data_IF_701890787573
#
_entry.id   IF_701890787573
#
_cell.length_a   1.000
_cell.length_b   1.000
_cell.length_c   1.000
_cell.angle_alpha   90.00
_cell.angle_beta   90.00
_cell.angle_gamma   90.00
#
_symmetry.space_group_name_H-M   'P 1'
#
loop_
_entity.id
_entity.type
_entity.pdbx_description
1 polymer ?
#
# COMPACT_ATOMS: atom_id res chain seq x y z
N UNK A 1 16.01 0.31 32.63
CA UNK A 1 17.34 -0.36 32.15
C UNK A 1 18.71 -0.18 32.56
N UNK A 2 18.76 1.00 31.86
CA UNK A 2 20.06 1.85 31.80
C UNK A 2 20.39 2.37 33.65
N UNK A 3 19.22 2.52 34.40
CA UNK A 3 19.59 1.97 35.80
C UNK A 3 19.73 0.85 36.17
N UNK A 4 19.86 0.30 35.84
CA UNK A 4 19.71 -1.41 35.92
C UNK A 4 21.30 -1.54 35.52
N UNK A 5 21.97 -1.27 34.73
CA UNK A 5 22.84 -1.07 34.15
C UNK A 5 24.30 -0.27 35.31
N UNK A 6 23.67 0.90 35.94
CA UNK A 6 24.54 1.42 36.58
C UNK A 6 24.59 0.82 38.12
N UNK A 7 23.74 0.18 38.38
CA UNK A 7 23.92 -0.81 39.49
C UNK A 7 24.26 -2.27 39.38
N UNK A 8 24.69 -2.92 37.90
CA UNK A 8 25.14 -3.76 37.23
C UNK A 8 26.53 -3.15 38.01
N UNK A 9 27.30 -2.11 37.32
CA UNK A 9 28.61 -1.77 37.06
C UNK A 9 29.03 -0.92 38.19
N UNK A 10 28.26 -0.45 39.37
CA UNK A 10 28.95 0.30 40.33
C UNK A 10 29.29 1.26 39.98
N UNK A 11 28.83 2.04 38.89
CA UNK A 11 29.26 2.94 38.43
C UNK A 11 28.19 4.19 37.92
N UNK A 12 28.35 5.95 38.13
CA UNK A 12 27.51 6.83 37.85
C UNK A 12 28.07 7.23 36.90
N UNK A 13 26.66 6.54 35.80
CA UNK A 13 26.73 7.34 34.01
C UNK A 13 25.89 8.54 34.41
N UNK A 14 27.04 9.87 33.87
CA UNK A 14 26.50 11.12 33.23
C UNK A 14 26.29 11.37 32.10
N UNK A 15 24.73 11.50 31.62
CA UNK A 15 24.60 11.42 30.33
C UNK A 15 24.73 12.99 29.45
N UNK A 16 25.70 12.69 28.92
CA UNK A 16 26.23 14.30 27.89
C UNK A 16 24.50 14.05 27.08
N UNK A 17 24.33 15.88 26.95
CA UNK A 17 23.42 16.05 25.96
C UNK A 17 23.61 15.38 24.55
N UNK A 18 21.88 15.11 23.97
CA UNK A 18 21.99 14.60 22.71
C UNK A 18 22.29 15.56 21.49
N UNK A 19 23.64 15.13 20.98
CA UNK A 19 24.08 16.02 19.34
C UNK A 19 22.84 15.54 18.56
N UNK A 20 22.36 16.46 17.76
CA UNK A 20 21.37 16.21 17.05
C UNK A 20 21.92 15.92 15.71
N UNK A 21 21.98 14.89 15.27
CA UNK A 21 22.69 14.55 13.95
C UNK A 21 21.32 13.79 13.29
N UNK A 22 21.16 13.88 11.97
CA UNK A 22 20.54 13.31 11.01
C UNK A 22 20.44 11.74 11.09
N UNK A 23 19.52 11.02 11.72
CA UNK A 23 18.89 9.63 11.10
C UNK A 23 18.00 8.83 12.29
N UNK A 24 17.27 8.05 12.02
CA UNK A 24 16.23 7.38 12.43
C UNK A 24 17.09 6.59 13.83
N UNK A 25 18.15 6.67 14.35
CA UNK A 25 18.95 6.00 15.74
C UNK A 25 18.75 6.53 16.69
N UNK A 26 18.76 6.63 17.66
CA UNK A 26 18.54 7.62 18.98
C UNK A 26 20.03 7.18 19.26
N UNK A 27 21.15 8.16 19.46
CA UNK A 27 22.41 7.49 19.64
C UNK A 27 22.45 8.48 21.14
N UNK A 28 22.76 7.54 22.20
CA UNK A 28 23.25 7.93 23.43
C UNK A 28 24.63 7.56 24.04
N UNK A 29 25.64 8.55 24.07
CA UNK A 29 26.78 8.72 24.88
C UNK A 29 26.74 9.16 25.90
N UNK A 30 26.97 7.71 27.45
CA UNK A 30 27.41 7.53 28.74
C UNK A 30 29.21 7.70 28.59
N UNK A 31 29.16 8.80 29.64
CA UNK A 31 30.34 8.58 30.10
C UNK A 31 31.05 8.26 31.99
N UNK A 32 31.54 7.27 31.75
CA UNK A 32 32.34 6.84 33.32
C UNK A 32 33.44 6.90 33.34
N UNK A 33 33.48 7.56 34.81
CA UNK A 33 34.51 7.47 35.71
C UNK A 33 35.18 6.73 36.68
N UNK A 34 35.96 6.31 36.99
CA UNK A 34 36.17 5.01 37.43
C UNK A 34 36.08 4.74 38.79
N UNK A 35 35.91 3.48 39.29
CA UNK A 35 36.11 2.28 39.56
C UNK A 35 36.18 1.11 38.60
N UNK A 36 37.10 0.10 38.73
CA UNK A 36 37.57 -0.88 37.76
C UNK A 36 36.44 -1.44 37.02
N UNK A 37 35.84 -1.32 35.55
CA UNK A 37 34.90 -2.22 35.30
C UNK A 37 35.61 -3.91 35.32
N UNK A 38 35.23 -4.72 35.46
CA UNK A 38 36.08 -6.12 34.94
C UNK A 38 35.18 -6.50 33.96
N UNK A 39 36.51 -7.24 32.82
CA UNK A 39 36.08 -8.05 31.43
C UNK A 39 34.83 -8.27 31.67
N UNK A 40 35.04 -9.51 32.90
CA UNK A 40 33.72 -10.17 32.58
C UNK A 40 33.06 -9.43 32.66
N UNK A 41 32.28 -8.16 33.51
CA UNK A 41 31.11 -7.67 33.80
C UNK A 41 30.76 -6.92 32.83
N UNK A 42 31.67 -6.74 31.64
CA UNK A 42 31.83 -5.99 30.25
C UNK A 42 30.65 -7.01 29.00
N UNK A 43 32.04 -8.41 29.32
CA UNK A 43 31.03 -9.34 28.55
C UNK A 43 29.11 -9.78 29.10
N UNK A 44 28.77 -9.67 29.97
CA UNK A 44 28.33 -10.41 30.74
C UNK A 44 27.65 -9.12 30.11
N UNK A 45 27.26 -7.66 30.03
CA UNK A 45 26.33 -6.50 29.87
C UNK A 45 26.46 -6.67 28.39
N UNK A 46 26.81 -6.94 28.01
CA UNK A 46 27.48 -7.34 25.89
C UNK A 46 26.38 -8.46 25.74
N UNK A 47 26.13 -9.54 26.79
CA UNK A 47 25.18 -10.81 26.24
C UNK A 47 23.79 -9.88 26.44
N UNK A 48 23.25 -9.26 27.81
CA UNK A 48 22.32 -8.84 28.22
C UNK A 48 21.60 -8.04 27.71
N UNK A 49 21.84 -7.28 26.98
CA UNK A 49 21.81 -5.92 25.90
C UNK A 49 21.64 -6.21 24.47
N UNK A 50 22.59 -7.42 23.80
CA UNK A 50 22.07 -8.27 22.52
C UNK A 50 20.98 -8.83 22.58
N UNK A 51 20.40 -9.58 23.98
CA UNK A 51 19.30 -10.17 24.03
C UNK A 51 18.20 -9.24 24.24
N UNK A 52 18.40 -7.90 24.43
CA UNK A 52 17.57 -6.57 24.45
C UNK A 52 17.22 -6.40 23.03
N UNK A 53 18.06 -6.49 21.94
CA UNK A 53 18.15 -5.68 20.73
C UNK A 53 19.32 -4.66 20.94
N UNK A 54 19.77 -4.07 21.48
CA UNK A 54 20.75 -3.17 21.85
C UNK A 54 21.96 -3.13 21.27
N UNK A 55 22.91 -2.84 20.42
CA UNK A 55 24.50 -2.77 20.36
C UNK A 55 24.83 -1.75 21.55
N UNK A 56 26.31 -1.99 21.94
CA UNK A 56 26.71 -1.64 22.92
C UNK A 56 27.83 -1.65 22.31
N UNK A 57 29.37 -0.16 22.17
CA UNK A 57 30.61 -0.39 21.87
C UNK A 57 31.11 0.97 23.00
N UNK A 58 32.20 -0.11 23.10
CA UNK A 58 33.29 0.41 24.22
C UNK A 58 34.05 1.14 23.13
N UNK A 59 34.20 2.58 23.44
CA UNK A 59 35.59 2.90 22.79
C UNK A 59 36.44 3.61 24.34
N UNK A 60 37.40 2.66 24.66
CA UNK A 60 38.68 3.66 25.53
C UNK A 60 39.27 4.76 25.04
N UNK A 61 39.58 5.22 25.44
CA UNK A 61 40.13 6.52 25.28
C UNK A 61 41.27 6.85 26.52
N UNK A 62 42.19 6.51 26.02
CA UNK A 62 43.69 6.76 26.90
C UNK A 62 44.08 7.91 26.93
N UNK A 63 43.98 8.79 27.96
CA UNK A 63 44.30 9.93 28.06
C UNK A 63 45.60 10.12 29.42
N UNK A 64 46.67 10.64 29.50
CA UNK A 64 47.98 10.29 29.93
C UNK A 64 47.52 10.51 31.47
N UNK A 65 48.78 9.36 31.73
CA UNK A 65 48.63 9.33 33.44
C UNK A 65 47.56 9.72 34.10
N UNK A 66 46.75 8.91 34.49
CA UNK A 66 46.21 8.73 35.91
C UNK A 66 44.72 7.99 36.18
N UNK A 67 43.84 7.96 35.13
CA UNK A 67 42.42 7.74 35.00
C UNK A 67 42.02 7.35 33.77
N UNK A 68 41.77 5.97 33.66
CA UNK A 68 41.43 5.36 32.19
C UNK A 68 39.80 5.78 32.40
N UNK A 69 39.11 6.58 31.84
CA UNK A 69 37.83 7.20 31.45
C UNK A 69 37.24 6.00 30.05
N UNK A 70 35.83 4.96 30.84
CA UNK A 70 35.85 4.94 29.21
C UNK A 70 34.18 5.25 28.85
N UNK A 71 34.17 5.20 27.56
CA UNK A 71 33.10 5.96 27.13
C UNK A 71 32.48 4.91 26.27
N UNK A 72 30.87 4.49 26.90
CA UNK A 72 29.87 3.65 26.84
C UNK A 72 29.20 4.03 25.71
N UNK A 73 28.95 3.70 24.19
CA UNK A 73 28.12 4.19 23.51
C UNK A 73 27.19 3.05 23.20
N UNK A 74 25.44 3.64 23.16
CA UNK A 74 24.61 2.89 23.33
C UNK A 74 23.82 3.29 22.44
N UNK A 75 23.64 2.19 21.31
CA UNK A 75 22.64 2.60 20.19
C UNK A 75 21.18 1.45 20.18
N UNK A 76 20.50 1.94 20.50
CA UNK A 76 19.45 1.06 20.84
C UNK A 76 19.19 1.05 18.86
N UNK A 77 18.75 -0.20 18.42
CA UNK A 77 18.27 -0.53 16.83
C UNK A 77 16.70 -0.46 17.57
N UNK A 78 15.93 0.45 16.55
CA UNK A 78 14.68 0.20 16.42
C UNK A 78 14.38 -0.48 15.24
N UNK A 79 14.68 -1.73 15.33
CA UNK A 79 14.51 -2.67 14.27
C UNK A 79 13.15 -3.51 15.01
N UNK A 80 11.73 -3.26 14.51
CA UNK A 80 10.47 -3.32 14.67
C UNK A 80 10.58 -4.77 15.43
N UNK A 81 10.34 -5.13 16.69
CA UNK A 81 10.42 -5.87 17.80
C UNK A 81 8.64 -6.32 17.75
N UNK A 82 8.38 -6.68 16.82
CA UNK A 82 7.14 -7.06 16.83
C UNK A 82 7.13 -7.36 14.74
N UNK A 83 7.36 -9.31 14.36
CA UNK A 83 6.46 -9.93 14.80
C UNK A 83 7.28 -11.27 14.38
N UNK A 84 7.69 -11.81 15.78
CA UNK A 84 8.04 -13.43 15.07
C UNK A 84 6.63 -13.98 15.24
N UNK A 85 5.74 -13.63 14.76
CA UNK A 85 3.92 -14.14 14.86
C UNK A 85 4.10 -14.01 12.92
N UNK A 86 4.21 -15.75 12.38
CA UNK A 86 3.41 -15.55 11.24
C UNK A 86 2.01 -14.58 11.27
N UNK A 87 1.99 -13.68 10.85
CA UNK A 87 0.96 -12.83 10.38
C UNK A 87 1.44 -12.85 9.06
N UNK A 88 1.05 -14.12 8.21
CA UNK A 88 1.21 -13.79 6.64
C UNK A 88 0.66 -12.21 5.97
N UNK A 89 0.74 -11.11 5.76
CA UNK A 89 -0.23 -10.56 5.63
C UNK A 89 1.11 -9.18 5.29
N UNK A 90 2.63 -9.80 6.18
CA UNK A 90 3.61 -8.33 6.09
C UNK A 90 4.29 -8.39 4.71
N UNK A 91 3.54 -8.92 3.25
CA UNK A 91 3.91 -8.86 2.17
C UNK A 91 3.32 -8.48 1.48
N UNK A 92 2.32 -7.78 1.87
CA UNK A 92 1.57 -6.80 1.25
C UNK A 92 1.92 -5.80 1.66
N UNK A 93 1.99 -4.42 0.45
CA UNK A 93 3.06 -3.70 0.13
C UNK A 93 2.88 -2.50 1.52
N UNK A 94 3.60 -2.14 2.00
CA UNK A 94 3.85 -1.03 2.90
C UNK A 94 4.56 0.28 1.75
N UNK A 95 4.20 1.13 1.55
CA UNK A 95 4.95 2.09 0.99
C UNK A 95 6.69 1.80 0.91
N UNK A 96 7.56 1.77 0.39
CA UNK A 96 9.01 2.29 0.85
C UNK A 96 9.13 3.83 0.85
N UNK A 97 10.14 4.14 2.06
CA UNK A 97 9.85 4.94 2.30
C UNK A 97 11.16 5.83 1.26
N UNK A 98 10.36 7.19 1.12
CA UNK A 98 11.06 7.82 0.24
C UNK A 98 12.43 8.47 0.00
N UNK A 99 13.41 8.18 -0.48
CA UNK A 99 14.96 8.32 -0.52
C UNK A 99 15.47 10.00 -1.27
N UNK A 100 15.85 10.79 0.14
CA UNK A 100 16.08 12.63 -0.73
C UNK A 100 16.66 12.17 -1.19
N UNK A 101 17.02 13.49 -2.06
CA UNK A 101 18.23 13.72 -3.55
C UNK A 101 19.86 14.02 -2.41
N UNK A 102 19.31 14.42 -1.47
CA UNK A 102 20.51 14.84 -0.05
C UNK A 102 21.20 13.72 0.24
N UNK A 103 21.32 12.92 -0.32
CA UNK A 103 22.38 11.98 0.09
C UNK A 103 23.59 11.91 -0.38
N UNK A 104 25.26 12.30 0.76
CA UNK A 104 26.25 12.51 0.06
C UNK A 104 26.56 11.06 -0.67
N UNK A 105 27.59 11.06 -1.57
CA UNK A 105 27.55 10.35 -2.34
C UNK A 105 27.86 8.94 -1.84
N UNK A 106 28.22 8.00 -0.99
CA UNK A 106 28.44 6.78 -0.29
C UNK A 106 27.21 5.77 -0.40
N UNK A 107 25.79 6.27 -0.63
CA UNK A 107 24.76 5.05 -0.72
C UNK A 107 23.74 5.24 -1.91
N UNK A 108 24.22 5.06 -3.25
CA UNK A 108 24.10 4.40 -3.69
C UNK A 108 24.26 2.74 -3.62
N UNK A 109 22.73 2.30 -3.20
CA UNK A 109 23.19 0.89 -3.03
C UNK A 109 23.79 0.22 -4.18
N UNK A 110 25.00 -0.69 -3.58
CA UNK A 110 25.29 -1.70 -4.63
C UNK A 110 24.55 -2.59 -5.51
N UNK A 111 24.36 -2.71 -6.61
CA UNK A 111 23.19 -3.99 -7.15
C UNK A 111 23.34 -5.10 -6.48
N UNK A 112 23.77 -5.46 -6.25
CA UNK A 112 23.99 -6.66 -4.71
C UNK A 112 23.19 -6.56 -3.23
N UNK A 113 22.70 -5.20 -3.17
CA UNK A 113 22.15 -5.34 -1.95
C UNK A 113 20.18 -5.48 -1.70
N UNK A 114 19.98 -5.60 -3.09
CA UNK A 114 18.44 -6.28 -3.32
C UNK A 114 18.38 -7.75 -4.02
N UNK A 115 18.69 -8.22 -3.03
CA UNK A 115 18.04 -10.01 -3.22
C UNK A 115 18.22 -10.65 -2.31
N UNK A 116 16.75 -11.15 -2.00
CA UNK A 116 16.21 -12.15 -1.65
C UNK A 116 14.62 -12.10 -0.91
N UNK A 117 13.78 -11.89 -1.33
CA UNK A 117 12.55 -12.47 -1.45
C UNK A 117 12.15 -13.22 -2.63
N UNK A 118 12.93 -14.44 -3.16
CA UNK A 118 12.46 -14.71 -4.01
C UNK A 118 11.01 -15.59 -3.70
N UNK A 119 9.99 -15.02 -4.56
CA UNK A 119 8.36 -15.96 -4.78
C UNK A 119 9.58 -16.61 -5.87
N UNK A 120 9.71 -18.08 -5.63
CA UNK A 120 9.64 -18.61 -6.89
C UNK A 120 8.33 -19.25 -7.89
N UNK A 121 8.40 -18.05 -8.70
CA UNK A 121 7.77 -18.48 -10.29
C UNK A 121 9.04 -18.24 -11.32
N UNK A 122 9.73 -19.31 -12.26
CA UNK A 122 10.43 -19.70 -12.48
C UNK A 122 10.01 -18.90 -13.96
N UNK A 123 9.93 -17.77 -14.35
CA UNK A 123 9.31 -17.07 -15.66
C UNK A 123 10.49 -17.31 -16.13
N UNK A 124 10.30 -18.64 -17.44
CA UNK A 124 11.05 -19.23 -18.78
C UNK A 124 10.62 -17.76 -19.65
N UNK A 125 11.57 -17.02 -20.05
CA UNK A 125 12.01 -15.95 -21.16
C UNK A 125 11.62 -17.08 -22.60
N UNK A 126 10.58 -17.19 -22.96
CA UNK A 126 10.07 -18.17 -24.10
C UNK A 126 8.71 -18.06 -24.55
N UNK A 127 8.44 -17.10 -25.14
CA UNK A 127 7.72 -17.55 -26.47
C UNK A 127 6.72 -16.35 -26.92
N UNK A 128 6.48 -15.94 -28.55
CA UNK A 128 6.23 -14.36 -28.91
C UNK A 128 5.23 -14.02 -28.85
N UNK A 129 4.92 -13.58 -27.42
CA UNK A 129 3.60 -12.50 -27.09
C UNK A 129 4.35 -12.07 -25.65
N UNK A 130 3.16 -11.14 -25.29
CA UNK A 130 2.96 -10.21 -23.97
C UNK A 130 2.73 -11.34 -22.58
N UNK A 131 3.17 -11.23 -21.92
CA UNK A 131 2.49 -11.99 -20.45
C UNK A 131 1.58 -11.89 -20.44
N UNK A 132 0.58 -12.43 -20.13
CA UNK A 132 -0.94 -11.78 -19.15
C UNK A 132 -0.92 -11.32 -17.78
N UNK A 133 -1.25 -10.94 -17.05
CA UNK A 133 -1.43 -10.07 -15.97
C UNK A 133 -2.64 -10.20 -15.38
N UNK A 134 -2.93 -11.79 -15.28
CA UNK A 134 -4.26 -11.82 -14.56
C UNK A 134 -4.33 -11.63 -12.80
N UNK A 135 -5.01 -10.88 -13.27
CA UNK A 135 -5.45 -10.36 -11.42
C UNK A 135 -6.50 -11.13 -10.04
N UNK A 136 -7.38 -11.86 -11.43
CA UNK A 136 -8.58 -13.15 -10.62
C UNK A 136 -7.80 -13.92 -9.41
N UNK A 137 -6.66 -14.64 -10.42
CA UNK A 137 -5.91 -15.94 -9.77
C UNK A 137 -5.32 -14.96 -8.21
N UNK A 138 -4.63 -14.22 -8.49
CA UNK A 138 -4.06 -12.91 -7.37
C UNK A 138 -4.66 -12.58 -6.17
N UNK A 139 -6.35 -11.96 -7.02
CA UNK A 139 -7.15 -11.84 -6.10
C UNK A 139 -8.23 -12.92 -5.05
N UNK A 140 -7.75 -13.90 -5.65
CA UNK A 140 -8.55 -15.25 -5.26
C UNK A 140 -7.44 -15.94 -3.82
N UNK A 141 -6.47 -15.81 -3.98
CA UNK A 141 -5.32 -15.86 -3.21
C UNK A 141 -5.63 -14.50 -1.89
N UNK A 142 -5.64 -13.77 -2.27
CA UNK A 142 -5.96 -12.14 -1.54
C UNK A 142 -6.88 -12.57 -0.57
N UNK A 143 -8.47 -13.04 -1.10
CA UNK A 143 -9.38 -13.82 -0.68
C UNK A 143 -9.43 -14.37 0.56
N UNK A 144 -8.87 -15.65 -0.14
CA UNK A 144 -8.73 -16.81 0.51
C UNK A 144 -7.93 -16.45 2.09
N UNK A 145 -6.72 -15.69 1.84
CA UNK A 145 -6.25 -15.11 3.21
C UNK A 145 -7.14 -14.42 3.91
N UNK A 146 -7.74 -13.25 3.19
CA UNK A 146 -8.54 -12.35 4.07
C UNK A 146 -9.56 -13.22 4.68
N UNK A 147 -10.54 -14.61 4.20
CA UNK A 147 -11.20 -15.31 5.35
C UNK A 147 -10.81 -16.03 6.17
N UNK A 148 -9.33 -16.10 6.25
CA UNK A 148 -8.84 -17.45 7.09
C UNK A 148 -8.78 -16.17 7.98
N UNK A 149 -8.58 -14.73 7.95
CA UNK A 149 -7.88 -13.84 9.37
C UNK A 149 -9.58 -13.75 9.76
N UNK A 150 -10.52 -13.44 8.72
CA UNK A 150 -11.67 -13.28 9.26
C UNK A 150 -12.32 -14.02 10.60
N UNK A 151 -11.82 -15.42 10.00
CA UNK A 151 -12.36 -16.72 11.02
C UNK A 151 -11.13 -16.42 12.11
N UNK A 152 -9.84 -16.51 11.98
CA UNK A 152 -9.05 -16.00 13.30
C UNK A 152 -9.89 -14.95 14.08
N UNK A 153 -10.30 -13.70 13.61
CA UNK A 153 -10.79 -12.84 14.37
C UNK A 153 -12.31 -13.14 14.94
N UNK A 154 -12.57 -14.13 13.88
CA UNK A 154 -14.43 -14.23 14.57
C UNK A 154 -14.01 -15.11 16.15
N UNK A 155 -12.86 -16.30 16.25
CA UNK A 155 -12.87 -17.05 16.62
C UNK A 155 -11.69 -16.06 18.40
N UNK A 156 -10.84 -15.08 18.05
CA UNK A 156 -10.34 -14.16 19.01
C UNK A 156 -11.36 -13.56 20.11
N UNK A 157 -11.96 -12.51 18.94
CA UNK A 157 -13.06 -11.47 19.54
C UNK A 157 -14.60 -11.48 19.58
N UNK A 158 -14.74 -12.98 18.47
CA UNK A 158 -16.25 -12.78 18.56
C UNK A 158 -17.43 -12.03 17.34
N UNK A 159 -16.38 -11.21 16.79
CA UNK A 159 -17.14 -9.91 15.88
C UNK A 159 -16.28 -10.53 14.62
N UNK A 160 -16.75 -10.01 13.38
CA UNK A 160 -16.55 -10.37 12.05
C UNK A 160 -16.04 -8.92 11.32
N UNK A 161 -15.12 -8.44 10.66
CA UNK A 161 -15.79 -7.11 9.65
C UNK A 161 -16.86 -7.21 9.02
N UNK A 162 -17.05 -5.77 9.54
CA UNK A 162 -18.78 -5.55 8.33
C UNK A 162 -18.30 -4.56 7.12
N UNK A 163 -18.99 -4.21 6.25
CA UNK A 163 -18.75 -3.49 4.97
C UNK A 163 -20.11 -2.78 5.06
N UNK A 164 -20.39 -1.39 4.68
CA UNK A 164 -21.41 -0.88 4.27
C UNK A 164 -21.21 -0.17 3.14
N UNK A 165 -21.95 -0.10 2.30
CA UNK A 165 -21.86 0.23 0.53
C UNK A 165 -23.28 1.10 0.51
N UNK A 166 -23.19 2.12 -0.14
CA UNK A 166 -24.17 3.38 -0.48
C UNK A 166 -24.68 3.35 -1.79
N UNK A 167 -25.58 2.85 -2.73
CA UNK A 167 -25.79 3.15 -3.70
C UNK A 167 -26.66 3.78 -3.83
N UNK A 168 -26.62 4.63 -5.27
CA UNK A 168 -27.51 5.81 -5.83
C UNK A 168 -28.25 5.68 -6.96
N UNK A 169 -29.28 5.57 -7.57
CA UNK A 169 -30.19 5.17 -8.54
C UNK A 169 -29.84 3.84 -9.31
N UNK A 170 -30.42 3.07 -10.55
CA UNK A 170 -30.31 2.15 -10.85
C UNK A 170 -29.42 1.64 -12.08
N UNK A 171 -28.24 2.21 -11.68
CA UNK A 171 -27.06 1.77 -12.98
C UNK A 171 -26.72 0.23 -12.92
N UNK A 172 -26.75 -0.41 -14.12
CA UNK A 172 -26.95 -1.62 -14.02
C UNK A 172 -25.27 -2.21 -13.66
N UNK A 173 -24.32 -1.43 -14.38
CA UNK A 173 -22.88 -1.24 -14.25
C UNK A 173 -22.57 -1.15 -12.76
N UNK A 174 -23.08 -0.56 -11.95
CA UNK A 174 -23.25 -0.50 -10.81
C UNK A 174 -23.54 -1.49 -9.57
N UNK A 175 -24.49 -1.66 -9.76
CA UNK A 175 -25.58 -2.83 -9.66
C UNK A 175 -24.80 -3.99 -9.49
N UNK A 176 -23.92 -4.48 -10.72
CA UNK A 176 -23.02 -5.62 -11.14
C UNK A 176 -21.98 -5.49 -10.10
N UNK A 177 -21.43 -4.45 -10.19
CA UNK A 177 -20.20 -4.04 -8.81
C UNK A 177 -20.63 -4.49 -7.52
N UNK A 178 -22.21 -3.81 -6.90
CA UNK A 178 -22.13 -3.94 -5.49
C UNK A 178 -22.57 -5.48 -5.62
N UNK A 179 -23.34 -6.25 -6.27
CA UNK A 179 -23.47 -7.46 -6.09
C UNK A 179 -22.44 -8.19 -6.05
N UNK A 180 -21.23 -8.11 -6.87
CA UNK A 180 -19.92 -8.41 -6.86
C UNK A 180 -19.00 -8.18 -5.43
N UNK A 181 -19.39 -7.51 -4.61
CA UNK A 181 -18.56 -6.82 -3.44
C UNK A 181 -19.59 -7.64 -2.79
N UNK A 182 -20.64 -7.83 -2.54
CA UNK A 182 -21.66 -8.70 -1.34
C UNK A 182 -21.45 -10.01 -1.64
N UNK A 183 -20.77 -10.53 -2.94
CA UNK A 183 -20.72 -11.98 -2.95
C UNK A 183 -19.12 -12.01 -2.26
N UNK A 184 -18.28 -11.27 -2.65
CA UNK A 184 -16.99 -11.09 -2.04
C UNK A 184 -17.01 -11.00 -0.22
N UNK A 185 -18.20 -10.59 -0.16
CA UNK A 185 -17.88 -9.89 1.52
C UNK A 185 -18.43 -11.47 1.84
N UNK A 186 -19.13 -12.19 1.31
CA UNK A 186 -20.02 -13.29 2.26
C UNK A 186 -18.84 -14.49 1.82
N UNK A 187 -18.38 -14.70 0.68
CA UNK A 187 -16.96 -15.66 0.53
C UNK A 187 -16.48 -15.82 1.54
N UNK A 188 -15.39 -14.64 2.08
CA UNK A 188 -14.65 -14.19 3.32
C UNK A 188 -15.08 -14.00 4.50
N UNK A 189 -16.41 -14.48 4.59
CA UNK A 189 -17.54 -14.34 5.83
C UNK A 189 -17.11 -13.24 6.69
N UNK A 190 -17.49 -11.83 6.10
CA UNK A 190 -17.57 -10.59 6.23
C UNK A 190 -19.14 -10.45 6.13
N UNK A 191 -19.35 -9.35 7.50
CA UNK A 191 -20.62 -8.65 7.03
C UNK A 191 -20.94 -7.35 5.95
N UNK A 192 -21.92 -8.21 5.37
CA UNK A 192 -22.46 -7.29 4.23
C UNK A 192 -23.76 -6.42 4.65
N UNK A 193 -23.94 -4.72 4.30
CA UNK A 193 -24.88 -4.20 4.83
C UNK A 193 -25.24 -3.18 2.83
N UNK A 194 -26.38 -3.20 2.40
CA UNK A 194 -26.22 -2.24 0.96
C UNK A 194 -27.78 -1.50 1.29
N UNK A 195 -27.33 -0.02 1.19
CA UNK A 195 -28.52 1.01 1.33
C UNK A 195 -28.67 1.30 0.10
N UNK A 196 -29.70 1.44 -0.55
CA UNK A 196 -30.14 1.73 -1.91
C UNK A 196 -30.86 3.42 -1.81
N UNK A 197 -30.31 4.40 -2.83
CA UNK A 197 -31.38 5.38 -2.41
C UNK A 197 -31.45 6.03 -4.00
N UNK A 198 -33.01 6.21 -3.80
CA UNK A 198 -33.48 6.30 -5.29
C UNK A 198 -32.53 7.48 -6.03
N UNK A 199 -32.47 6.98 -7.41
CA UNK A 199 -31.59 8.49 -8.32
C UNK A 199 -31.67 9.86 -7.53
N UNK A 200 -32.86 10.31 -7.45
CA UNK A 200 -33.63 11.67 -7.44
C UNK A 200 -33.11 12.17 -5.95
N UNK A 201 -32.25 11.10 -4.71
CA UNK A 201 -32.13 11.49 -3.60
C UNK A 201 -31.62 12.67 -3.74
N UNK A 202 -31.39 13.98 -2.20
CA UNK A 202 -30.71 14.72 -1.86
C UNK A 202 -29.24 13.93 -1.53
N UNK A 203 -28.54 15.43 -1.64
CA UNK A 203 -27.19 14.79 -1.12
C UNK A 203 -26.77 14.89 0.81
N UNK A 204 -27.85 15.14 1.29
CA UNK A 204 -27.93 14.93 2.57
C UNK A 204 -28.78 13.75 2.71
N UNK A 205 -29.35 12.94 1.99
CA UNK A 205 -29.79 11.83 2.64
C UNK A 205 -29.03 10.65 2.28
N UNK A 206 -28.26 10.91 1.53
CA UNK A 206 -27.05 10.51 1.27
C UNK A 206 -25.82 10.13 2.46
N UNK A 207 -25.47 11.37 2.36
CA UNK A 207 -24.38 12.03 4.02
C UNK A 207 -25.27 11.38 5.08
N UNK A 208 -26.62 11.32 5.77
CA UNK A 208 -27.70 10.38 6.51
C UNK A 208 -27.20 9.08 6.69
N UNK A 209 -27.27 8.78 5.67
CA UNK A 209 -27.07 6.86 5.13
C UNK A 209 -25.46 6.95 5.57
N UNK A 210 -24.46 7.48 5.41
CA UNK A 210 -23.19 7.78 5.43
C UNK A 210 -23.09 7.65 7.57
N UNK A 211 -23.30 8.86 8.04
CA UNK A 211 -23.46 9.26 9.31
C UNK A 211 -23.51 8.08 10.36
N UNK A 212 -25.08 7.47 9.77
CA UNK A 212 -25.33 6.05 10.44
C UNK A 212 -24.15 4.85 10.40
N UNK A 213 -23.58 4.47 9.40
CA UNK A 213 -22.72 3.77 9.12
C UNK A 213 -21.59 4.46 10.22
N UNK A 214 -21.02 5.33 9.96
CA UNK A 214 -19.71 6.15 10.89
C UNK A 214 -20.29 5.97 12.03
N UNK A 215 -21.52 5.86 12.71
CA UNK A 215 -21.83 5.55 14.73
C UNK A 215 -21.84 4.61 14.46
N UNK A 216 -22.08 3.29 13.74
CA UNK A 216 -22.26 2.32 13.77
C UNK A 216 -21.31 0.85 13.97
N UNK A 217 -20.97 0.61 15.59
CA UNK A 217 -19.66 -0.14 15.71
C UNK A 217 -20.06 -1.72 14.86
N UNK A 218 -20.90 -2.09 14.39
CA UNK A 218 -21.16 -3.08 13.42
C UNK A 218 -19.99 -3.35 12.10
N UNK A 219 -19.90 -2.04 11.70
CA UNK A 219 -19.38 -1.77 10.41
C UNK A 219 -17.84 -1.29 10.56
N UNK A 220 -16.96 -1.38 9.74
CA UNK A 220 -15.61 -1.10 9.99
C UNK A 220 -15.21 -0.60 8.45
N UNK A 221 -15.93 -0.55 7.66
CA UNK A 221 -15.41 0.11 5.88
C UNK A 221 -17.35 0.71 5.76
N UNK A 222 -17.11 1.71 5.15
CA UNK A 222 -17.90 2.14 4.35
C UNK A 222 -17.72 2.95 3.07
N UNK A 223 -18.28 2.70 2.23
CA UNK A 223 -18.73 2.78 0.35
C UNK A 223 -19.37 3.39 -0.05
N UNK A 224 -19.34 5.07 -0.07
CA UNK A 224 -20.37 4.89 -1.61
C UNK A 224 -20.34 4.72 -2.87
N UNK A 225 -21.06 4.38 -3.85
CA UNK A 225 -20.55 3.64 -4.60
C UNK A 225 -20.62 4.68 -6.39
N UNK A 226 -19.51 4.91 -6.45
CA UNK A 226 -19.39 5.76 -8.04
C UNK A 226 -20.17 5.09 -9.05
N UNK A 227 -20.38 5.55 -10.35
CA UNK A 227 -20.73 6.71 -10.06
C UNK A 227 -21.59 7.48 -9.83
N UNK A 228 -21.81 8.73 -8.91
CA UNK A 228 -23.14 9.59 -8.33
C UNK A 228 -23.68 10.27 -9.85
N UNK A 229 -24.90 10.28 -9.18
CA UNK A 229 -25.53 11.21 -9.31
C UNK A 229 -25.20 12.78 -10.45
N UNK A 230 -25.49 13.86 -11.32
CA UNK A 230 -24.74 15.28 -10.97
C UNK A 230 -25.32 15.71 -10.35
N UNK A 231 -26.44 15.99 -10.08
CA UNK A 231 -26.67 16.72 -8.98
C UNK A 231 -26.28 16.30 -7.41
N UNK A 232 -25.50 15.75 -7.04
CA UNK A 232 -25.27 15.32 -5.96
C UNK A 232 -23.95 15.94 -5.78
N UNK A 233 -23.61 16.61 -4.53
CA UNK A 233 -22.06 16.99 -4.00
C UNK A 233 -21.57 15.86 -3.51
N UNK A 234 -20.45 15.65 -4.52
CA UNK A 234 -19.45 14.43 -4.62
C UNK A 234 -18.88 14.61 -3.44
N UNK A 235 -18.16 15.95 -3.52
CA UNK A 235 -16.94 15.95 -2.40
C UNK A 235 -17.60 15.94 -0.70
N UNK A 236 -18.76 16.67 -0.73
CA UNK A 236 -19.60 16.41 0.75
C UNK A 236 -20.03 15.17 1.11
N UNK A 237 -20.24 14.35 0.19
CA UNK A 237 -20.67 13.14 0.81
C UNK A 237 -19.33 12.22 0.84
N UNK A 238 -18.28 12.34 0.14
CA UNK A 238 -16.80 11.74 0.78
C UNK A 238 -16.34 12.43 1.73
N UNK A 239 -15.87 13.58 2.13
CA UNK A 239 -16.16 14.35 3.53
C UNK A 239 -16.94 13.98 4.79
N UNK A 240 -17.76 13.95 4.80
CA UNK A 240 -18.59 12.68 5.98
C UNK A 240 -18.24 11.48 6.03
N UNK A 241 -17.87 10.52 5.51
CA UNK A 241 -16.93 9.45 5.44
C UNK A 241 -15.90 9.47 6.53
N UNK A 242 -16.00 8.76 7.72
CA UNK A 242 -14.82 9.06 8.49
C UNK A 242 -13.69 8.31 8.29
N UNK A 243 -12.40 8.71 8.60
CA UNK A 243 -11.26 8.62 7.63
C UNK A 243 -10.89 6.58 8.54
N UNK A 244 -11.43 6.62 9.66
CA UNK A 244 -11.26 5.25 9.96
C UNK A 244 -11.92 3.99 9.86
N UNK A 245 -13.05 4.56 8.53
CA UNK A 245 -13.89 3.83 7.87
C UNK A 245 -14.01 3.93 6.53
N UNK A 246 -13.15 5.10 5.86
CA UNK A 246 -12.71 5.18 4.48
C UNK A 246 -11.68 4.26 3.42
N UNK A 247 -12.60 2.86 3.62
CA UNK A 247 -11.84 1.61 3.49
C UNK A 247 -11.36 1.68 1.85
N UNK A 248 -12.08 2.74 1.13
CA UNK A 248 -11.91 3.28 -0.11
C UNK A 248 -10.45 3.97 -0.26
N UNK A 249 -10.19 4.78 0.63
CA UNK A 249 -8.68 5.52 0.57
C UNK A 249 -9.18 6.95 -0.18
N UNK A 250 -10.28 7.34 -0.08
CA UNK A 250 -10.35 9.00 -0.55
C UNK A 250 -10.54 9.96 -0.09
N UNK A 251 -10.65 9.40 1.30
CA UNK A 251 -9.69 10.72 2.05
C UNK A 251 -9.33 11.82 1.87
N UNK A 252 -9.57 12.88 1.83
CA UNK A 252 -8.08 13.45 1.54
C UNK A 252 -6.92 13.94 2.37
N UNK A 253 -7.10 13.16 3.71
CA UNK A 253 -5.80 12.70 4.58
C UNK A 253 -5.39 11.67 4.21
N UNK A 254 -5.76 10.16 3.99
CA UNK A 254 -5.51 9.58 3.21
C UNK A 254 -4.39 9.38 2.37
N UNK A 255 -5.00 10.10 1.15
CA UNK A 255 -4.26 10.81 -0.01
C UNK A 255 -3.18 11.90 0.08
N UNK A 256 -3.64 12.84 1.36
CA UNK A 256 -2.49 13.70 1.24
C UNK A 256 -1.01 13.17 2.45
N UNK A 257 -1.60 11.67 3.21
CA UNK A 257 -0.53 11.06 3.69
C UNK A 257 0.01 10.35 2.52
N UNK A 258 -0.17 9.91 1.37
CA UNK A 258 0.59 9.60 0.18
C UNK A 258 1.84 9.96 -0.35
N UNK A 259 1.32 11.72 -0.80
CA UNK A 259 2.50 12.82 -1.00
C UNK A 259 3.38 13.26 0.07
N UNK A 260 2.67 13.09 0.88
CA UNK A 260 4.26 13.07 2.12
C UNK A 260 5.08 12.52 2.84
N UNK A 261 6.11 12.73 2.65
CA UNK A 261 7.15 11.96 2.83
C UNK A 261 7.36 11.32 4.60
N UNK A 262 7.47 9.95 4.90
CA UNK A 262 7.39 9.83 6.46
C UNK A 262 6.20 9.43 6.84
N UNK A 263 4.68 9.97 5.88
CA UNK A 263 3.42 9.72 6.58
C UNK A 263 3.14 8.27 6.01
N UNK A 264 2.17 7.80 6.80
CA UNK A 264 1.68 6.50 6.25
C UNK A 264 -0.05 6.71 6.05
N UNK A 265 -0.67 6.71 4.84
CA UNK A 265 -2.08 6.54 5.19
C UNK A 265 -3.01 5.79 6.19
N UNK A 266 -3.84 5.75 6.60
CA UNK A 266 -4.94 4.89 7.41
C UNK A 266 -5.32 3.44 5.96
N UNK A 267 -5.69 4.43 4.97
CA UNK A 267 -5.66 3.38 3.46
C UNK A 267 -5.48 4.02 2.12
N UNK A 268 -4.76 3.18 1.53
CA UNK A 268 -4.35 3.26 0.26
C UNK A 268 -5.50 2.55 -0.82
N UNK A 269 -6.21 3.87 -1.54
CA UNK A 269 -7.09 3.93 -2.45
C UNK A 269 -7.03 2.26 -3.49
N UNK A 270 -7.78 1.64 -3.26
CA UNK A 270 -7.81 -0.12 -3.75
C UNK A 270 -7.50 -0.77 -5.07
N UNK A 271 -7.99 0.15 -5.90
CA UNK A 271 -7.61 0.32 -7.64
C UNK A 271 -6.11 0.61 -7.61
N UNK A 272 -5.66 1.75 -7.09
CA UNK A 272 -3.87 1.92 -6.95
C UNK A 272 -3.43 0.55 -6.29
N UNK A 273 -3.69 0.79 -4.99
CA UNK A 273 -3.00 -0.78 -4.12
C UNK A 273 -3.46 -2.03 -4.94
N UNK A 274 -4.48 -2.13 -5.63
CA UNK A 274 -4.43 -3.71 -6.41
C UNK A 274 -3.37 -3.47 -8.15
N UNK A 275 -3.37 -2.30 -8.80
CA UNK A 275 -2.26 -2.48 -9.16
C UNK A 275 -0.51 -2.68 -8.99
N UNK A 276 -0.32 -1.69 -7.79
CA UNK A 276 1.11 -1.74 -7.47
C UNK A 276 1.50 -3.45 -7.06
N UNK A 277 0.20 -4.25 -6.77
CA UNK A 277 0.31 -5.83 -6.01
C UNK A 277 0.57 -6.59 -7.47
N UNK A 278 -0.59 -6.36 -8.43
CA UNK A 278 -0.34 -6.87 -9.75
C UNK A 278 0.98 -6.89 -10.35
N UNK A 279 1.51 -5.80 -10.36
CA UNK A 279 3.10 -5.59 -11.10
C UNK A 279 3.97 -6.25 -10.15
N UNK A 280 3.88 -6.23 -8.92
CA UNK A 280 4.83 -6.66 -7.94
C UNK A 280 5.11 -8.60 -7.90
N UNK A 281 3.53 -9.05 -8.25
CA UNK A 281 3.25 -10.32 -8.40
C UNK A 281 4.15 -10.87 -9.11
N UNK A 282 3.84 -10.41 -10.63
CA UNK A 282 4.20 -10.66 -11.80
C UNK A 282 6.23 -10.15 -11.85
N UNK A 283 7.03 -9.69 -10.91
CA UNK A 283 8.04 -9.15 -10.79
C UNK A 283 8.08 -7.78 -11.55
N UNK A 284 7.69 -7.46 -12.05
CA UNK A 284 7.86 -6.15 -12.96
C UNK A 284 8.27 -5.05 -12.25
N UNK A 285 9.28 -4.67 -12.09
CA UNK A 285 10.38 -3.64 -11.84
C UNK A 285 10.03 -2.41 -11.65
N UNK A 286 9.98 -1.86 -10.66
CA UNK A 286 9.37 -0.49 -10.64
C UNK A 286 10.43 0.77 -10.53
N UNK A 287 11.55 0.09 -9.71
CA UNK A 287 12.58 1.41 -9.20
C UNK A 287 13.52 1.63 -10.41
N UNK A 288 13.10 3.30 -10.50
CA UNK A 288 14.04 3.58 -11.66
C UNK A 288 13.63 3.60 -13.06
N UNK A 289 12.33 3.01 -13.48
CA UNK A 289 11.93 3.35 -14.19
C UNK A 289 10.89 4.27 -14.71
N UNK A 290 10.92 4.66 -15.59
CA UNK A 290 9.51 5.96 -16.40
C UNK A 290 8.55 5.09 -16.29
N UNK A 291 7.30 5.28 -15.37
CA UNK A 291 5.80 5.07 -15.55
C UNK A 291 5.15 6.33 -16.08
N UNK A 292 4.23 6.05 -17.19
CA UNK A 292 3.74 6.93 -18.07
C UNK A 292 1.83 6.85 -17.37
N UNK A 293 0.99 7.34 -16.92
CA UNK A 293 -0.22 7.17 -16.07
C UNK A 293 -1.00 7.98 -16.80
N UNK A 294 -1.93 7.47 -17.56
CA UNK A 294 -3.03 8.19 -18.51
C UNK A 294 -4.46 8.17 -17.55
N UNK A 295 -4.33 9.40 -17.42
CA UNK A 295 -5.70 10.24 -16.61
C UNK A 295 -5.30 10.53 -15.09
N UNK A 296 -5.85 11.06 -14.47
CA UNK A 296 -5.66 11.98 -13.36
C UNK A 296 -6.78 11.93 -12.42
N UNK A 297 -7.62 10.99 -12.42
CA UNK A 297 -8.82 10.74 -11.14
C UNK A 297 -8.47 10.73 -10.06
N UNK A 298 -9.41 11.67 -9.35
CA UNK A 298 -8.78 11.35 -7.31
C UNK A 298 -8.89 10.11 -7.02
N UNK A 299 -9.51 9.01 -7.82
CA UNK A 299 -9.80 7.66 -7.17
C UNK A 299 -8.66 7.08 -7.75
N UNK A 300 -8.31 6.79 -8.58
CA UNK A 300 -6.97 6.25 -9.54
C UNK A 300 -5.69 6.77 -9.69
N UNK A 301 -5.82 7.71 -10.96
CA UNK A 301 -4.69 7.93 -11.38
C UNK A 301 -3.75 9.23 -10.51
N UNK A 302 -4.14 10.19 -9.83
CA UNK A 302 -3.66 10.71 -8.79
C UNK A 302 -3.03 9.85 -7.57
N UNK A 303 -3.63 8.91 -6.96
CA UNK A 303 -3.34 8.17 -6.04
C UNK A 303 -2.15 7.08 -6.33
N UNK A 304 -2.22 6.81 -7.44
CA UNK A 304 -1.52 5.79 -8.49
C UNK A 304 0.01 6.78 -8.82
N UNK A 305 -0.08 7.34 -9.15
CA UNK A 305 0.74 8.54 -9.18
C UNK A 305 1.49 8.62 -8.11
N UNK A 306 1.53 8.92 -7.13
CA UNK A 306 1.91 9.39 -5.92
C UNK A 306 2.11 7.89 -5.33
N UNK A 307 2.06 6.75 -5.27
CA UNK A 307 2.40 5.84 -5.01
C UNK A 307 3.49 4.87 -5.78
N UNK A 308 3.26 5.38 -6.82
CA UNK A 308 4.68 4.84 -7.99
C UNK A 308 5.49 5.52 -7.39
N UNK A 309 5.73 6.97 -7.09
CA UNK A 309 6.80 7.59 -6.93
C UNK A 309 7.39 7.01 -5.29
N UNK A 310 6.41 6.39 -4.42
CA UNK A 310 7.36 5.94 -3.00
C UNK A 310 7.69 4.88 -3.50
N UNK A 311 7.57 3.76 -4.52
CA UNK A 311 8.14 2.54 -5.17
C UNK A 311 9.46 3.10 -5.96
N UNK A 312 9.59 4.45 -6.01
CA UNK A 312 11.13 5.33 -7.15
C UNK A 312 10.50 5.24 -8.10
N UNK A 313 9.43 5.26 -8.97
CA UNK A 313 9.71 5.41 -9.92
C UNK A 313 9.65 6.66 -10.73
N UNK A 314 9.82 7.28 -12.02
CA UNK A 314 10.24 8.34 -12.14
C UNK A 314 8.65 8.58 -13.20
N UNK A 315 7.38 9.05 -12.82
CA UNK A 315 6.20 9.27 -12.88
C UNK A 315 5.91 10.64 -13.84
N UNK A 316 5.15 9.92 -15.67
CA UNK A 316 4.55 11.30 -15.73
C UNK A 316 3.00 10.95 -16.29
N UNK A 317 2.45 12.29 -16.24
CA UNK A 317 0.66 11.75 -15.83
C UNK A 317 -0.09 12.86 -17.27
N UNK A 318 -0.30 11.78 -18.05
CA UNK A 318 -1.49 12.43 -19.00
C UNK A 318 -2.57 12.70 -18.87
N UNK A 319 -3.26 13.54 -19.63
CA UNK A 319 -4.44 13.79 -19.59
C UNK A 319 -5.41 14.28 -20.72
N UNK A 320 -6.45 14.89 -20.88
CA UNK A 320 -7.33 15.27 -21.97
C UNK A 320 -6.63 17.00 -22.70
N UNK A 321 -5.76 17.27 -21.62
CA UNK A 321 -5.53 18.47 -22.63
C UNK A 321 -3.93 18.40 -22.55
N UNK A 322 -3.29 17.28 -22.30
CA UNK A 322 -1.89 17.24 -22.65
C UNK A 322 -1.33 16.64 -24.21
N UNK A 323 -0.61 17.50 -24.89
CA UNK A 323 -0.10 17.85 -26.29
C UNK A 323 0.86 16.63 -26.40
N UNK A 324 0.50 15.79 -27.71
CA UNK A 324 1.18 14.92 -28.08
C UNK A 324 1.12 13.80 -27.22
N UNK A 325 -0.35 12.90 -26.75
CA UNK A 325 -0.04 12.23 -25.32
C UNK A 325 0.49 10.81 -25.96
N UNK A 326 0.40 10.44 -27.10
CA UNK A 326 0.85 9.21 -27.79
C UNK A 326 2.77 9.16 -27.76
N UNK A 327 3.52 10.26 -27.85
CA UNK A 327 4.55 10.64 -28.23
C UNK A 327 4.84 10.24 -26.29
N UNK A 328 4.83 11.13 -25.80
CA UNK A 328 5.28 10.73 -24.00
C UNK A 328 4.60 9.17 -23.72
N UNK A 329 3.69 8.57 -23.70
CA UNK A 329 3.30 7.50 -23.84
C UNK A 329 4.50 6.53 -24.39
N UNK A 330 5.04 6.48 -25.42
CA UNK A 330 6.17 6.01 -25.99
C UNK A 330 7.25 5.89 -25.46
N UNK A 331 7.36 6.72 -23.78
CA UNK A 331 8.94 7.04 -23.57
C UNK A 331 8.55 5.79 -22.43
N UNK A 332 7.30 5.01 -21.67
CA UNK A 332 7.34 4.50 -20.93
C UNK A 332 7.69 3.14 -20.74
N UNK A 333 8.01 3.22 -19.69
CA UNK A 333 9.00 1.36 -19.13
C UNK A 333 7.52 0.70 -19.16
N UNK A 334 6.68 1.04 -18.12
CA UNK A 334 5.18 1.22 -17.54
C UNK A 334 4.39 2.06 -18.14
N UNK A 335 3.64 1.79 -18.63
CA UNK A 335 2.30 1.85 -19.12
C UNK A 335 1.03 2.25 -18.37
N UNK A 336 0.21 2.59 -17.32
CA UNK A 336 -1.13 2.43 -17.00
C UNK A 336 -1.93 3.44 -17.61
N UNK A 337 -3.47 2.76 -17.77
CA UNK A 337 -4.44 3.38 -18.63
C UNK A 337 -5.49 3.64 -17.50
N UNK A 338 -6.02 4.34 -17.48
CA UNK A 338 -7.03 4.93 -16.54
C UNK A 338 -8.15 5.79 -17.04
N UNK A 339 -8.25 5.80 -17.93
CA UNK A 339 -8.50 7.25 -18.67
C UNK A 339 -10.26 6.94 -18.54
N UNK A 340 -10.80 5.73 -18.75
CA UNK A 340 -12.56 5.73 -19.23
C UNK A 340 -12.82 5.64 -20.17
N UNK A 341 -11.84 5.31 -21.26
CA UNK A 341 -11.90 5.54 -22.81
C UNK A 341 -11.82 3.92 -23.60
N UNK A 342 -12.80 3.77 -24.08
CA UNK A 342 -12.70 1.74 -24.58
C UNK A 342 -11.74 2.30 -25.48
N UNK A 343 -10.37 1.38 -25.79
CA UNK A 343 -9.46 1.41 -26.99
C UNK A 343 -8.98 2.48 -27.09
N UNK A 344 -8.45 3.69 -26.33
CA UNK A 344 -7.94 4.53 -26.90
C UNK A 344 -6.48 4.43 -27.14
N UNK A 345 -5.90 3.73 -26.14
CA UNK A 345 -4.37 3.35 -26.46
C UNK A 345 -4.58 2.12 -27.65
N UNK A 346 -3.32 2.85 -28.90
CA UNK A 346 -3.54 1.85 -29.81
C UNK A 346 -1.97 1.09 -29.84
N UNK A 347 -1.14 0.21 -30.73
CA UNK A 347 -0.57 -0.28 -30.54
C UNK A 347 0.71 1.19 -31.27
N UNK A 348 0.27 2.35 -31.67
CA UNK A 348 1.24 3.29 -32.25
C UNK A 348 1.67 4.18 -30.39
N UNK A 349 0.62 3.66 -29.50
CA UNK A 349 1.26 4.62 -28.10
C UNK A 349 2.55 3.90 -27.67
N UNK A 350 2.88 2.58 -28.03
CA UNK A 350 3.68 1.34 -27.03
C UNK A 350 4.90 1.72 -27.36
N UNK A 351 6.08 1.65 -26.03
CA UNK A 351 7.48 1.19 -26.65
C UNK A 351 7.38 -0.40 -26.85
N UNK A 352 8.05 -0.70 -27.55
CA UNK A 352 8.84 -1.90 -27.78
C UNK A 352 8.69 -2.52 -26.35
N UNK A 353 8.49 -3.23 -25.82
CA UNK A 353 8.65 -4.18 -24.42
C UNK A 353 8.32 -3.24 -23.25
N UNK A 354 7.25 -2.72 -22.93
CA UNK A 354 6.55 -1.80 -21.96
C UNK A 354 5.42 -2.92 -21.54
N UNK A 355 5.80 -2.92 -19.89
CA UNK A 355 4.36 -3.63 -19.73
C UNK A 355 3.02 -2.39 -18.95
N UNK A 356 1.98 -3.30 -19.54
CA UNK A 356 0.96 -2.62 -19.65
C UNK A 356 -0.21 -2.81 -18.64
N UNK A 357 -0.37 -1.92 -17.58
CA UNK A 357 -1.74 -2.09 -16.96
C UNK A 357 -3.05 -1.09 -17.77
N UNK A 358 -4.33 -1.55 -18.11
CA UNK A 358 -5.46 -1.04 -18.44
C UNK A 358 -6.37 -1.27 -17.00
N UNK A 359 -6.70 -0.34 -16.51
CA UNK A 359 -7.47 0.16 -15.46
C UNK A 359 -8.71 0.23 -16.18
N UNK A 360 -9.26 0.78 -17.05
CA UNK A 360 -10.31 1.19 -17.98
C UNK A 360 -11.21 0.42 -17.58
N UNK A 361 -12.59 -0.08 -17.63
CA UNK A 361 -13.66 -0.63 -17.69
C UNK A 361 -15.08 -0.37 -18.09
N UNK A 362 -14.88 -0.04 -19.70
CA UNK A 362 -15.64 0.19 -19.83
C UNK A 362 -16.64 -0.46 -19.89
N UNK A 363 -18.06 -0.04 -19.91
CA UNK A 363 -19.37 -1.38 -20.52
C UNK A 363 -19.99 -0.70 -21.75
N UNK A 364 -19.98 -1.90 -22.53
CA UNK A 364 -20.31 -1.76 -24.18
C UNK A 364 -21.63 -2.50 -24.30
N UNK A 365 -22.61 -1.81 -24.69
CA UNK A 365 -23.61 -2.79 -24.75
C UNK A 365 -23.64 -3.93 -25.85
N UNK A 366 -23.99 -5.15 -25.25
CA UNK A 366 -24.11 -6.21 -26.09
C UNK A 366 -24.77 -7.49 -25.64
N UNK A 367 -25.75 -7.28 -26.59
CA UNK A 367 -27.29 -8.30 -26.34
C UNK A 367 -26.97 -9.80 -26.07
N UNK A 368 -25.92 -10.34 -26.40
CA UNK A 368 -25.39 -11.79 -26.72
C UNK A 368 -24.66 -11.72 -25.06
N UNK A 369 -24.66 -10.76 -24.47
CA UNK A 369 -24.15 -11.03 -22.81
C UNK A 369 -24.90 -11.01 -22.09
N UNK A 370 -25.14 -11.88 -20.98
CA UNK A 370 -25.94 -12.12 -19.57
C UNK A 370 -26.69 -10.86 -18.92
N UNK A 371 -25.33 -9.47 -18.96
CA UNK A 371 -26.06 -8.09 -18.27
C UNK A 371 -26.64 -7.55 -19.63
N UNK A 372 -26.13 -7.65 -20.85
CA UNK A 372 -26.61 -7.00 -21.62
C UNK A 372 -25.38 -6.13 -22.20
N UNK A 373 -24.07 -6.07 -21.80
CA UNK A 373 -23.18 -5.51 -22.00
C UNK A 373 -21.67 -6.42 -21.47
N UNK A 374 -20.61 -6.22 -22.43
CA UNK A 374 -19.25 -6.48 -22.08
C UNK A 374 -18.81 -5.59 -22.03
N UNK A 375 -17.62 -5.78 -20.70
CA UNK A 375 -16.38 -5.21 -20.62
C UNK A 375 -15.07 -4.52 -21.49
N UNK A 376 -14.95 -3.57 -21.92
CA UNK A 376 -13.73 -3.36 -22.92
C UNK A 376 -12.59 -2.44 -22.27
N UNK A 377 -11.50 -2.88 -22.19
CA UNK A 377 -10.13 -1.83 -21.58
C UNK A 377 -10.14 -0.43 -22.45
N UNK A 378 -8.83 0.75 -21.80
CA UNK A 378 -8.73 1.62 -22.14
C UNK A 378 -8.03 1.13 -23.48
N UNK A 379 -7.57 0.01 -23.27
CA UNK A 379 -5.99 -0.12 -24.01
C UNK A 379 -6.75 -1.34 -25.70
N UNK A 380 -6.60 -1.42 -26.66
CA UNK A 380 -7.09 -2.46 -27.52
C UNK A 380 -5.69 -3.86 -27.24
N UNK A 381 -6.21 -4.70 -26.41
CA UNK A 381 -5.59 -5.75 -26.03
C UNK A 381 -5.12 -6.41 -26.97
N UNK A 382 -5.76 -6.68 -28.03
CA UNK A 382 -5.04 -7.99 -29.75
C UNK A 382 -3.92 -6.69 -30.36
N UNK A 383 -3.59 -5.27 -30.11
CA UNK A 383 -2.81 -4.56 -30.44
C UNK A 383 -1.57 -4.75 -29.72
N UNK A 384 -1.92 -4.40 -28.71
CA UNK A 384 -1.12 -4.16 -27.46
C UNK A 384 0.16 -5.56 -27.19
N UNK A 385 -0.99 -6.81 -26.98
CA UNK A 385 -0.18 -7.78 -26.99
C UNK A 385 0.76 -8.43 -28.06
N UNK A 386 0.64 -7.52 -29.28
CA UNK A 386 1.96 -7.83 -29.98
C UNK A 386 3.37 -7.20 -29.82
N UNK A 387 2.93 -6.05 -28.62
CA UNK A 387 4.17 -5.58 -28.44
C UNK A 387 4.72 -5.52 -27.57
N UNK A 388 4.03 -5.32 -26.57
CA UNK A 388 4.22 -5.31 -24.88
C UNK A 388 5.02 -6.73 -24.31
N UNK A 389 5.66 -6.53 -23.15
CA UNK A 389 6.56 -7.64 -22.75
C UNK A 389 5.33 -7.91 -21.83
N UNK A 390 4.08 -7.71 -21.10
CA UNK A 390 3.33 -7.64 -20.30
C UNK A 390 2.12 -6.87 -20.54
N UNK A 391 0.75 -7.51 -20.30
CA UNK A 391 -0.36 -6.50 -20.30
C UNK A 391 -1.44 -7.06 -19.41
N UNK A 392 -2.21 -6.79 -18.83
CA UNK A 392 -3.28 -6.81 -17.69
C UNK A 392 -4.92 -6.95 -18.77
N UNK A 393 -5.60 -8.21 -18.86
CA UNK A 393 -6.61 -8.53 -19.37
C UNK A 393 -7.83 -7.36 -19.11
N UNK A 394 -9.11 -7.05 -19.58
CA UNK A 394 -9.88 -6.52 -19.26
C UNK A 394 -11.09 -7.10 -20.22
N UNK A 395 -11.98 -8.23 -19.25
CA UNK A 395 -12.03 -8.61 -18.05
C UNK A 395 -10.96 -8.52 -17.09
N UNK A 396 -10.56 -9.50 -15.79
CA UNK A 396 -10.00 -10.20 -15.28
C UNK A 396 -8.32 -9.53 -14.76
N UNK A 397 -7.94 -8.59 -15.36
CA UNK A 397 -7.11 -8.01 -14.97
C UNK A 397 -6.95 -7.31 -13.55
N UNK A 398 -7.35 -5.94 -13.29
CA UNK A 398 -7.42 -4.63 -12.15
C UNK A 398 -8.95 -4.85 -11.01
N UNK A 399 -9.58 -5.08 -12.19
CA UNK A 399 -10.99 -4.76 -11.68
C UNK A 399 -11.10 -6.10 -10.27
N UNK A 400 -10.84 -7.13 -10.45
CA UNK A 400 -10.58 -8.19 -9.55
C UNK A 400 -9.59 -8.08 -8.01
N UNK A 401 -8.68 -7.50 -8.00
CA UNK A 401 -8.05 -6.89 -7.59
C UNK A 401 -8.13 -5.36 -6.77
N UNK A 402 -8.84 -4.77 -7.46
CA UNK A 402 -9.95 -3.72 -6.70
C UNK A 402 -10.67 -4.36 -5.52
N UNK A 403 -11.87 -5.01 -5.79
CA UNK A 403 -12.32 -5.66 -4.78
C UNK A 403 -11.49 -6.49 -3.93
N UNK A 404 -10.51 -7.63 -3.92
CA UNK A 404 -9.67 -8.23 -2.55
C UNK A 404 -9.08 -7.11 -1.68
N UNK A 405 -8.60 -5.51 -2.46
CA UNK A 405 -7.74 -5.01 -1.85
C UNK A 405 -8.76 -4.05 -0.93
N UNK A 406 -10.36 -3.73 -1.30
CA UNK A 406 -11.26 -3.59 -0.38
C UNK A 406 -11.76 -4.23 0.59
N UNK A 407 -11.80 -5.76 0.49
CA UNK A 407 -12.30 -6.22 1.69
C UNK A 407 -10.95 -6.37 2.39
N UNK A 408 -9.92 -6.56 1.70
CA UNK A 408 -7.88 -6.58 2.76
C UNK A 408 -8.57 -5.26 3.73
N UNK A 409 -8.62 -3.97 3.07
CA UNK A 409 -8.69 -2.50 3.73
C UNK A 409 -9.84 -2.77 5.11
N UNK A 410 -10.56 -3.74 4.59
CA UNK A 410 -12.02 -3.64 5.68
C UNK A 410 -11.51 -4.47 7.01
N UNK A 411 -10.78 -5.56 6.73
CA UNK A 411 -10.02 -6.49 7.52
C UNK A 411 -9.32 -5.70 8.26
N UNK A 412 -8.33 -4.74 7.86
CA UNK A 412 -7.16 -3.67 8.21
C UNK A 412 -8.01 -3.01 9.30
N UNK A 413 -8.93 -2.49 8.29
CA UNK A 413 -10.25 -1.15 9.67
C UNK A 413 -10.73 -2.18 10.62
N UNK A 414 -11.10 -3.20 10.81
CA UNK A 414 -11.89 -3.69 11.62
C UNK A 414 -10.60 -4.64 12.72
N UNK A 415 -9.23 -4.98 12.37
CA UNK A 415 -8.43 -4.91 13.27
C UNK A 415 -7.79 -4.26 14.35
N UNK A 416 -8.15 -2.97 13.59
CA UNK A 416 -7.67 -1.75 13.97
C UNK A 416 -8.55 -1.20 15.27
N UNK A 417 -10.27 -1.26 14.87
CA UNK A 417 -10.93 -1.16 15.88
C UNK A 417 -10.70 -2.13 17.63
N UNK A 418 -10.69 -3.42 16.73
CA UNK A 418 -10.10 -4.39 18.16
C UNK A 418 -8.81 -4.73 18.56
N UNK A 419 -7.94 -3.75 18.23
CA UNK A 419 -6.73 -3.79 18.94
C UNK A 419 -5.84 -5.22 18.20
N UNK A 420 -6.34 -5.75 17.10
CA UNK A 420 -5.78 -7.03 16.76
C UNK A 420 -4.51 -6.95 16.25
N UNK A 421 -3.52 -7.60 16.26
CA UNK A 421 -2.44 -7.29 15.71
C UNK A 421 -1.82 -8.26 14.45
#
# INVERSE_FOLDING_TARGET
MIEGCTRFLGVELSSTRPTRLVSTKHHRTYTATERTVRSEQIDTMRALMKSNGCRIWFNYKTLTSSNSNIIINIQRNISNYSNNNNSDFGNIIKSPLLCSLDLHDEIWPSKDMVSSTQFGCNYAKGSAGATVLYGNVIAEEIRSKVANEVRKMKASVGEVPGLAVILVGERRDSQSYVRNKSIACEEVGMKFELTELPEHCTTEQVCNAVSYFNKNPSFHGVLVQLPLPKHLDEVRIFDEVCLEKDVDGFHPLNIGSLALCGKEPLFIPCTPKGCIELLLRYNVELMGKHVVVIGRSNIVGVPLSLILQRHHATVSILHAYSSNPEIIAREADILIVAAGMPNLVRSSWLKPGVAVLDVGTNPIKDPSEEYGYRLIGDVCFEEATSIASAISPVPGGVGPMTVAMLLLNTLESAKRTFNIT
#
